data_IF_620883335753
#
_entry.id   IF_620883335753
#
_cell.length_a   1.000
_cell.length_b   1.000
_cell.length_c   1.000
_cell.angle_alpha   90.00
_cell.angle_beta   90.00
_cell.angle_gamma   90.00
#
_symmetry.space_group_name_H-M   'P 1'
#
loop_
_entity.id
_entity.type
_entity.pdbx_description
1 polymer ?
#
# COMPACT_ATOMS: atom_id res chain seq x y z
N UNK A 1 -28.48 -11.01 29.38
CA UNK A 1 -27.58 -11.28 28.66
C UNK A 1 -25.71 -10.37 28.07
N UNK A 2 -25.24 -10.65 29.15
CA UNK A 2 -24.11 -10.01 29.04
C UNK A 2 -23.37 -10.28 27.89
N UNK A 3 -22.95 -9.37 27.06
CA UNK A 3 -22.12 -9.08 25.60
C UNK A 3 -21.12 -9.45 26.04
N UNK A 4 -20.02 -10.44 26.40
CA UNK A 4 -18.91 -10.76 25.77
C UNK A 4 -17.82 -10.34 24.75
N UNK A 5 -17.94 -8.73 25.17
CA UNK A 5 -16.95 -7.95 24.06
C UNK A 5 -15.57 -8.06 24.06
N UNK A 6 -15.22 -9.43 23.77
CA UNK A 6 -14.01 -9.90 23.27
C UNK A 6 -13.14 -8.85 22.27
N UNK A 7 -12.45 -7.99 23.08
CA UNK A 7 -11.50 -6.88 22.42
C UNK A 7 -11.94 -6.27 21.40
N UNK A 8 -11.05 -5.50 20.31
CA UNK A 8 -11.13 -4.64 19.19
C UNK A 8 -11.56 -6.16 18.05
N UNK A 9 -12.99 -5.25 17.65
CA UNK A 9 -12.91 -5.94 16.25
C UNK A 9 -11.60 -6.97 15.59
N UNK A 10 -10.96 -7.80 15.33
CA UNK A 10 -10.24 -8.15 13.88
C UNK A 10 -10.91 -7.72 12.94
N UNK A 11 -9.67 -7.52 11.83
CA UNK A 11 -10.28 -7.23 10.62
C UNK A 11 -10.74 -8.48 9.70
N UNK A 12 -11.82 -8.22 9.11
CA UNK A 12 -12.94 -9.30 8.49
C UNK A 12 -11.62 -9.56 7.16
N UNK A 13 -11.08 -8.45 6.21
CA UNK A 13 -10.58 -8.59 5.11
C UNK A 13 -9.62 -7.50 5.39
N UNK A 14 -7.90 -8.01 4.75
CA UNK A 14 -6.84 -7.08 4.85
C UNK A 14 -6.20 -7.26 3.42
N UNK A 15 -6.04 -6.28 3.41
CA UNK A 15 -4.94 -5.38 2.17
C UNK A 15 -3.60 -5.86 2.48
N UNK A 16 -2.36 -6.47 1.80
CA UNK A 16 -0.94 -6.48 2.46
C UNK A 16 -0.36 -6.26 0.92
N UNK A 17 0.88 -5.55 1.52
CA UNK A 17 1.90 -5.44 0.65
C UNK A 17 3.46 -5.82 1.05
N UNK A 18 4.22 -6.45 0.22
CA UNK A 18 5.72 -6.13 0.86
C UNK A 18 6.26 -4.81 1.79
N UNK A 19 6.90 -4.80 2.82
CA UNK A 19 7.33 -3.92 2.92
C UNK A 19 8.17 -3.07 1.64
N UNK A 20 8.55 -3.47 0.86
CA UNK A 20 9.44 -2.94 -0.04
C UNK A 20 8.48 -2.44 -1.04
N UNK A 21 7.70 -2.35 -1.47
CA UNK A 21 6.27 -2.16 -2.00
C UNK A 21 6.29 -0.89 -1.51
N UNK A 22 5.38 -1.22 -0.07
CA UNK A 22 4.98 0.41 0.55
C UNK A 22 5.77 1.26 1.24
N UNK A 23 7.21 0.88 0.96
CA UNK A 23 7.89 1.99 1.08
C UNK A 23 8.41 2.74 -0.29
N UNK A 24 8.27 2.21 -1.58
CA UNK A 24 8.54 2.62 -2.99
C UNK A 24 7.59 3.73 -3.14
N UNK A 25 6.07 2.64 -2.85
CA UNK A 25 4.52 3.59 -2.51
C UNK A 25 4.97 4.99 -2.10
N UNK A 26 5.43 5.32 -0.81
CA UNK A 26 5.87 6.21 -0.19
C UNK A 26 7.29 7.49 -0.91
N UNK A 27 7.67 6.66 -1.22
CA UNK A 27 8.39 7.67 -2.23
C UNK A 27 8.29 8.08 -3.63
N UNK A 28 7.04 7.45 -4.45
CA UNK A 28 6.33 7.65 -5.01
C UNK A 28 5.62 8.85 -4.90
N UNK A 29 5.12 8.79 -3.51
CA UNK A 29 4.44 9.80 -3.04
C UNK A 29 4.81 11.33 -2.66
N UNK A 30 6.00 10.93 -2.43
CA UNK A 30 7.34 12.13 -1.84
C UNK A 30 7.37 13.02 -3.43
N UNK A 31 8.05 11.87 -4.81
CA UNK A 31 8.41 12.79 -5.95
C UNK A 31 8.19 11.22 -6.94
N UNK A 32 7.76 11.36 -8.06
CA UNK A 32 7.39 10.48 -9.59
C UNK A 32 8.45 9.43 -9.43
N UNK A 33 8.63 8.23 -9.53
CA UNK A 33 9.57 7.06 -10.47
C UNK A 33 9.62 7.07 -11.85
N UNK A 34 11.02 7.06 -12.17
CA UNK A 34 10.97 6.89 -13.71
C UNK A 34 11.39 5.32 -13.92
N UNK A 35 10.95 4.44 -14.52
CA UNK A 35 11.05 3.05 -14.41
C UNK A 35 12.34 2.57 -14.77
N UNK A 36 12.97 3.20 -15.68
CA UNK A 36 14.13 2.69 -16.60
C UNK A 36 15.36 3.13 -15.81
N UNK A 37 15.29 4.12 -14.82
CA UNK A 37 16.06 4.08 -13.82
C UNK A 37 16.30 3.81 -12.36
N UNK A 38 15.33 2.59 -12.13
CA UNK A 38 15.42 1.84 -11.52
C UNK A 38 15.91 0.33 -11.26
N UNK A 39 16.15 0.18 -9.98
CA UNK A 39 16.81 -1.18 -9.82
C UNK A 39 15.59 -2.14 -10.29
N UNK A 40 16.10 -3.21 -10.43
CA UNK A 40 15.09 -4.42 -10.97
C UNK A 40 13.95 -4.85 -9.54
N UNK A 41 15.07 -5.21 -8.36
CA UNK A 41 14.18 -5.30 -7.47
C UNK A 41 13.06 -4.14 -6.78
N UNK A 42 13.02 -2.64 -7.24
CA UNK A 42 11.96 -1.46 -7.51
C UNK A 42 11.28 -1.83 -8.64
N UNK A 43 11.48 -2.29 -9.82
CA UNK A 43 10.86 -2.43 -10.67
C UNK A 43 9.13 -3.42 -10.31
N UNK A 44 9.74 -4.45 -9.75
CA UNK A 44 8.79 -5.49 -9.04
C UNK A 44 7.47 -4.95 -8.41
N UNK A 45 8.53 -3.66 -7.56
CA UNK A 45 7.56 -3.22 -6.30
C UNK A 45 6.70 -2.10 -7.35
N UNK A 46 7.39 -1.41 -8.19
CA UNK A 46 5.95 -0.52 -9.42
C UNK A 46 5.65 -1.72 -9.65
N UNK A 47 5.47 -2.59 -10.32
CA UNK A 47 4.48 -3.71 -11.19
C UNK A 47 3.18 -4.12 -10.41
N UNK A 48 3.95 -3.76 -9.44
CA UNK A 48 2.34 -4.56 -8.42
C UNK A 48 1.80 -2.97 -7.55
N UNK A 49 2.22 -1.91 -7.49
CA UNK A 49 1.77 -0.91 -6.91
C UNK A 49 0.97 -0.36 -8.13
N UNK A 50 0.92 -0.34 -9.25
CA UNK A 50 0.08 -0.05 -10.77
C UNK A 50 -0.74 -1.19 -11.00
N UNK A 51 -0.60 -2.44 -10.65
CA UNK A 51 -1.21 -3.60 -10.56
C UNK A 51 -2.55 -3.27 -9.88
N UNK A 52 -2.11 -2.90 -8.29
CA UNK A 52 -2.76 -2.42 -7.15
C UNK A 52 -3.54 -1.07 -7.21
N UNK A 53 -3.47 -0.49 -8.54
CA UNK A 53 -4.05 0.84 -8.62
C UNK A 53 -3.83 1.79 -7.27
N UNK A 54 -2.27 1.55 -7.07
CA UNK A 54 -2.16 2.39 -5.76
C UNK A 54 -1.35 3.42 -6.93
N UNK A 55 -0.65 3.29 -7.89
CA UNK A 55 0.23 3.88 -8.38
C UNK A 55 -0.34 4.22 -10.34
N UNK A 56 0.03 5.28 -10.64
CA UNK A 56 -0.67 5.62 -12.08
C UNK A 56 0.68 5.71 -13.05
N UNK A 57 0.83 4.58 -14.29
CA UNK A 57 2.33 4.72 -15.06
C UNK A 57 1.36 5.49 -16.30
N UNK A 58 2.20 6.65 -16.46
CA UNK A 58 2.51 7.45 -17.88
C UNK A 58 3.85 7.08 -18.39
N UNK A 59 3.94 6.36 -19.43
CA UNK A 59 5.09 6.20 -20.33
C UNK A 59 6.22 5.35 -19.23
N UNK A 60 7.47 5.83 -19.03
CA UNK A 60 8.12 5.67 -18.35
C UNK A 60 8.64 6.25 -16.82
N UNK A 61 7.56 6.97 -16.17
CA UNK A 61 6.91 7.96 -15.12
C UNK A 61 5.73 7.15 -14.31
N UNK A 62 6.32 7.20 -13.24
CA UNK A 62 4.99 6.49 -12.08
C UNK A 62 4.93 7.40 -11.20
N UNK A 63 3.48 7.60 -10.51
CA UNK A 63 3.24 8.77 -9.89
C UNK A 63 1.86 7.65 -9.02
N UNK A 64 1.87 8.36 -7.70
CA UNK A 64 0.79 7.98 -6.91
C UNK A 64 -0.26 8.69 -7.31
N UNK A 65 -1.33 7.84 -7.04
CA UNK A 65 -3.04 8.00 -7.61
C UNK A 65 -3.79 8.45 -6.63
N UNK A 66 -4.97 8.94 -6.08
CA UNK A 66 -6.00 9.15 -5.15
C UNK A 66 -5.85 7.51 -4.40
N UNK A 67 -5.95 7.10 -4.68
CA UNK A 67 -6.26 5.47 -4.12
C UNK A 67 -4.81 4.91 -2.99
N UNK A 68 -3.77 5.22 -3.50
CA UNK A 68 -2.14 5.32 -3.34
C UNK A 68 -2.48 6.21 -2.10
N UNK A 69 -2.60 7.57 -2.51
CA UNK A 69 -2.24 8.75 -1.35
C UNK A 69 -3.50 8.80 0.17
N UNK A 70 -4.34 8.49 -0.35
CA UNK A 70 -5.38 7.88 0.98
C UNK A 70 -4.54 5.92 1.58
N UNK A 71 -4.39 5.22 1.21
CA UNK A 71 -3.38 4.59 1.93
C UNK A 71 -2.79 5.18 2.63
N UNK A 72 -1.69 5.62 2.30
CA UNK A 72 -0.41 6.49 2.99
C UNK A 72 -1.44 7.54 4.10
N UNK A 73 -2.14 7.38 3.92
CA UNK A 73 -3.12 8.30 5.32
C UNK A 73 -3.71 7.56 6.42
N UNK A 74 -3.89 6.33 6.03
CA UNK A 74 -4.47 5.31 7.09
C UNK A 74 -3.50 4.74 7.53
N UNK A 75 -3.23 4.30 9.17
CA UNK A 75 -2.66 3.40 9.72
C UNK A 75 -2.43 1.89 9.52
N UNK A 76 -1.37 1.35 9.38
CA UNK A 76 -1.48 0.24 8.99
C UNK A 76 -2.32 -0.77 10.58
N UNK A 77 -2.35 -1.78 10.08
CA UNK A 77 -3.53 -2.78 10.82
C UNK A 77 -2.26 -3.41 11.76
N UNK A 78 -1.37 -4.14 10.80
CA UNK A 78 -0.48 -4.81 11.39
C UNK A 78 1.36 -4.41 10.31
N UNK A 79 2.19 -5.05 11.05
CA UNK A 79 3.81 -4.69 10.51
C UNK A 79 4.76 -5.59 10.97
N UNK A 80 4.74 -6.39 9.92
CA UNK A 80 6.52 -7.11 9.84
C UNK A 80 7.44 -7.14 8.70
N UNK A 81 8.79 -7.56 9.13
CA UNK A 81 9.65 -7.49 8.77
C UNK A 81 9.72 -7.36 7.17
N UNK A 82 8.55 -7.80 6.77
CA UNK A 82 7.98 -8.79 5.18
C UNK A 82 7.24 -7.98 4.76
N UNK A 83 5.92 -7.86 6.02
CA UNK A 83 4.63 -6.93 5.24
C UNK A 83 3.97 -6.23 5.82
N UNK A 84 3.31 -5.40 5.52
CA UNK A 84 2.69 -4.70 5.94
C UNK A 84 1.32 -5.23 5.87
N UNK A 85 0.14 -4.78 6.66
CA UNK A 85 -1.67 -4.73 6.05
C UNK A 85 -1.96 -3.37 6.87
N UNK A 86 -3.36 -3.70 5.86
CA UNK A 86 -4.29 -2.89 5.90
C UNK A 86 -5.62 -3.27 6.37
N UNK A 87 -6.53 -2.75 7.36
CA UNK A 87 -7.73 -3.30 7.21
C UNK A 87 -8.18 -2.57 5.69
N UNK A 88 -9.22 -3.46 5.15
CA UNK A 88 -9.66 -2.53 4.27
C UNK A 88 -10.79 -1.90 4.47
N UNK A 89 -11.02 -1.97 5.47
CA UNK A 89 -12.76 -1.37 5.94
C UNK A 89 -12.53 0.37 5.96
N UNK A 90 -11.12 0.40 6.49
CA UNK A 90 -10.82 1.47 6.66
C UNK A 90 -10.23 2.67 5.50
N UNK A 91 -10.08 1.63 4.19
CA UNK A 91 -9.07 2.27 3.20
C UNK A 91 -10.64 2.88 2.21
N UNK A 92 -11.68 2.56 2.82
CA UNK A 92 -12.87 2.96 2.14
C UNK A 92 -13.33 2.91 0.97
N UNK A 93 -12.56 1.46 -0.10
CA UNK A 93 -12.90 1.37 -1.40
C UNK A 93 -12.52 0.49 -1.49
#
# INVERSE_FOLDING_TARGET
MEQNSLGPRTPGRLFRMLISEYITLRKIGVKPIVVTLVAPSVAGDVEFLVGAELASREGDTVTINPRGAELLKVQPYSWSPVVVSFDIQKLGW
#
